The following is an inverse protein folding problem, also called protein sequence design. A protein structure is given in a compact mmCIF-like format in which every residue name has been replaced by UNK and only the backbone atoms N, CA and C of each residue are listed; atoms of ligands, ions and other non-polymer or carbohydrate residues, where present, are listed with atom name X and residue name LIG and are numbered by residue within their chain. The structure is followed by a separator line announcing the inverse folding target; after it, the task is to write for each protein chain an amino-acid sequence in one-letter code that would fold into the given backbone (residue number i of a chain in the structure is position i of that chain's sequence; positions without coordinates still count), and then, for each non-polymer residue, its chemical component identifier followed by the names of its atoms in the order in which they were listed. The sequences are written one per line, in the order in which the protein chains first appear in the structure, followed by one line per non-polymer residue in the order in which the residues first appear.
data_IF_827077587232
#
_entry.id   IF_827077587232
#
_cell.length_a   1.000
_cell.length_b   1.000
_cell.length_c   1.000
_cell.angle_alpha   90.00
_cell.angle_beta   90.00
_cell.angle_gamma   90.00
#
_symmetry.space_group_name_H-M   'P 1'
#
loop_
_entity.id
_entity.type
_entity.pdbx_description
1 polymer ?
#
# COMPACT_ATOMS: atom_id res chain seq x y z
N UNK A 1 4.10 34.48 62.17
CA UNK A 1 3.10 34.33 61.53
C UNK A 1 3.58 33.91 60.06
N UNK A 2 4.15 32.58 59.59
CA UNK A 2 4.73 32.02 58.65
C UNK A 2 3.28 31.81 57.44
N UNK A 3 2.99 32.78 56.45
CA UNK A 3 2.50 32.84 55.11
C UNK A 3 3.34 31.43 54.18
N UNK A 4 2.79 30.27 54.17
CA UNK A 4 3.05 29.71 53.22
C UNK A 4 2.42 30.05 51.78
N UNK A 5 3.74 30.10 51.03
CA UNK A 5 3.09 30.35 49.56
C UNK A 5 3.13 29.03 48.72
N UNK A 6 1.36 28.61 48.32
CA UNK A 6 1.32 27.25 47.70
C UNK A 6 1.35 27.41 46.65
N UNK A 7 3.02 27.65 45.64
CA UNK A 7 2.93 27.93 44.21
C UNK A 7 2.23 26.68 43.41
N UNK A 8 0.87 26.53 43.03
CA UNK A 8 0.30 25.72 42.22
C UNK A 8 1.35 25.32 40.88
N UNK A 9 2.22 24.33 40.68
CA UNK A 9 2.83 24.18 39.48
C UNK A 9 1.94 23.89 38.47
N UNK A 10 0.71 24.31 37.77
CA UNK A 10 0.16 23.17 36.84
C UNK A 10 0.72 23.41 35.32
N UNK A 11 1.48 21.90 35.37
CA UNK A 11 1.99 21.14 34.45
C UNK A 11 1.23 21.20 33.34
N UNK A 12 0.98 21.62 31.88
CA UNK A 12 0.48 21.84 31.10
C UNK A 12 0.84 20.99 30.46
N UNK A 13 0.43 19.78 30.25
CA UNK A 13 1.18 18.36 29.02
C UNK A 13 0.64 18.80 27.90
N UNK A 14 1.43 19.67 27.26
CA UNK A 14 1.04 19.64 25.93
C UNK A 14 1.64 18.26 24.65
N UNK A 15 0.46 17.69 25.15
CA UNK A 15 -0.01 16.54 23.92
C UNK A 15 0.61 17.07 22.65
N UNK A 16 1.87 17.14 22.67
CA UNK A 16 2.25 17.24 20.98
C UNK A 16 1.17 16.21 20.17
N UNK A 17 0.30 16.17 19.44
CA UNK A 17 0.26 15.59 18.14
C UNK A 17 1.41 15.36 17.49
N UNK A 18 2.05 14.30 17.25
CA UNK A 18 3.38 14.38 16.52
C UNK A 18 2.78 13.61 15.35
N UNK A 19 2.26 14.40 14.28
CA UNK A 19 1.99 13.43 13.06
C UNK A 19 3.42 12.93 12.99
N UNK A 20 3.89 11.84 13.21
CA UNK A 20 5.07 11.02 13.15
C UNK A 20 4.57 10.52 11.21
N UNK A 21 5.37 10.43 10.07
CA UNK A 21 5.36 10.14 9.28
C UNK A 21 5.56 8.41 9.37
N UNK A 22 4.69 7.72 8.95
CA UNK A 22 4.37 6.43 9.23
C UNK A 22 3.67 5.51 8.04
N UNK A 23 4.29 4.27 7.56
CA UNK A 23 3.92 3.09 6.63
C UNK A 23 3.50 2.20 7.50
N UNK A 24 2.03 1.72 7.14
CA UNK A 24 1.18 0.95 8.17
C UNK A 24 1.11 -0.69 7.13
N UNK A 25 0.12 -0.51 5.93
CA UNK A 25 0.21 -1.90 5.31
C UNK A 25 -0.14 -1.18 3.61
N UNK A 26 0.04 -1.71 2.79
CA UNK A 26 -0.18 -1.71 1.35
C UNK A 26 -1.75 -2.77 1.03
N UNK A 27 -2.66 -2.35 0.69
CA UNK A 27 -4.42 -2.61 0.43
C UNK A 27 -4.43 -2.29 -0.93
N UNK A 28 -4.52 -3.67 -2.13
CA UNK A 28 -4.56 -5.16 -1.24
C UNK A 28 -3.08 -5.34 -1.05
N UNK A 29 -2.97 -6.48 -0.41
CA UNK A 29 -1.34 -6.64 -0.02
C UNK A 29 -1.00 -8.01 -1.17
N UNK A 30 -2.07 -8.03 -2.14
CA UNK A 30 -1.17 -9.14 -3.54
C UNK A 30 -2.37 -8.90 -4.96
N UNK A 31 -1.51 -8.57 -6.18
CA UNK A 31 -2.09 -8.38 -7.56
C UNK A 31 -1.26 -9.35 -8.55
N UNK A 32 -1.78 -9.33 -9.83
CA UNK A 32 -1.72 -10.16 -10.83
C UNK A 32 0.09 -9.35 -11.17
N UNK A 33 0.65 -10.72 -10.98
CA UNK A 33 2.44 -10.26 -11.79
C UNK A 33 2.24 -9.25 -12.95
N UNK A 34 1.42 -8.96 -14.06
CA UNK A 34 1.26 -8.25 -14.54
C UNK A 34 1.35 -7.12 -14.49
N UNK A 35 1.04 -7.17 -13.14
CA UNK A 35 1.21 -5.10 -12.99
C UNK A 35 -0.38 -4.43 -13.12
N UNK A 36 -0.18 -2.64 -13.28
CA UNK A 36 -1.33 -2.06 -13.38
C UNK A 36 -2.47 -1.93 -12.75
N UNK A 37 -2.16 -2.77 -11.71
CA UNK A 37 -3.26 -2.84 -10.63
C UNK A 37 -3.09 -1.57 -9.74
N UNK A 38 -4.33 -0.61 -9.32
CA UNK A 38 -4.32 0.01 -7.87
C UNK A 38 -3.78 -0.15 -7.02
N UNK A 39 -3.08 0.31 -5.98
CA UNK A 39 -3.12 -0.26 -4.64
C UNK A 39 -3.00 1.30 -4.03
N UNK A 40 -3.23 1.08 -2.79
CA UNK A 40 -3.42 1.87 -1.83
C UNK A 40 -1.99 1.38 -0.48
N UNK A 41 -1.24 2.81 -0.27
CA UNK A 41 -0.48 2.48 0.67
C UNK A 41 -0.88 2.96 2.06
N UNK A 42 -1.05 3.07 2.97
CA UNK A 42 -2.32 3.45 4.45
C UNK A 42 -0.82 3.48 5.23
N UNK A 43 -0.95 4.85 6.17
CA UNK A 43 -0.01 5.07 7.02
C UNK A 43 -0.32 6.65 7.59
N UNK A 44 0.47 7.05 7.84
CA UNK A 44 0.04 8.48 8.80
C UNK A 44 0.97 9.27 8.32
N UNK A 45 0.69 10.89 8.44
CA UNK A 45 1.60 12.00 8.56
C UNK A 45 2.35 12.55 6.72
N UNK A 46 1.59 11.27 5.54
CA UNK A 46 1.39 12.01 4.05
C UNK A 46 0.67 13.20 3.99
N UNK A 47 1.77 13.91 3.21
CA UNK A 47 1.77 15.47 3.19
C UNK A 47 1.23 15.79 1.35
N UNK A 48 -0.03 15.77 1.39
CA UNK A 48 -0.25 15.72 -0.46
C UNK A 48 0.62 17.43 -0.90
N UNK A 49 0.48 17.08 -2.01
CA UNK A 49 1.33 18.27 -2.82
C UNK A 49 2.86 18.68 -2.25
N UNK A 50 3.28 17.77 -0.99
CA UNK A 50 4.33 18.33 -0.45
C UNK A 50 5.78 17.51 -0.41
N UNK A 51 6.21 17.96 -2.00
CA UNK A 51 7.19 16.87 -2.54
C UNK A 51 6.76 15.62 -3.18
N UNK A 52 7.70 14.96 -3.79
CA UNK A 52 7.38 13.70 -4.54
C UNK A 52 7.48 12.69 -3.54
N UNK A 53 7.21 11.24 -3.79
CA UNK A 53 7.10 9.99 -3.58
C UNK A 53 7.80 9.02 -4.54
N UNK A 54 8.53 7.96 -3.64
CA UNK A 54 9.29 6.88 -4.71
C UNK A 54 8.82 5.91 -4.23
N UNK A 55 8.09 5.33 -4.98
CA UNK A 55 7.16 3.56 -4.82
C UNK A 55 7.99 2.57 -5.30
N UNK A 56 8.90 1.59 -4.72
CA UNK A 56 9.24 0.50 -5.44
C UNK A 56 8.95 -0.97 -5.09
N UNK A 57 8.35 -1.93 -5.87
CA UNK A 57 7.93 -3.14 -5.37
C UNK A 57 8.96 -4.14 -6.04
N UNK A 58 10.39 -4.37 -4.89
CA UNK A 58 11.25 -5.30 -4.94
C UNK A 58 12.35 -4.27 -5.55
N UNK A 59 12.77 -4.37 -7.09
CA UNK A 59 13.58 -3.56 -7.38
C UNK A 59 12.68 -3.13 -8.66
N UNK A 60 11.64 -2.53 -9.25
CA UNK A 60 10.68 -2.17 -9.84
C UNK A 60 10.07 -1.17 -9.42
N UNK A 61 10.02 0.32 -9.87
CA UNK A 61 9.47 1.10 -9.74
C UNK A 61 7.85 1.27 -10.07
N UNK A 62 6.79 2.15 -8.89
CA UNK A 62 5.58 1.85 -9.38
C UNK A 62 5.52 3.15 -10.40
N UNK A 63 4.55 3.36 -10.82
CA UNK A 63 3.90 4.80 -11.55
C UNK A 63 2.39 5.09 -11.01
N UNK A 64 2.35 6.12 -11.10
CA UNK A 64 1.02 6.86 -10.90
C UNK A 64 0.90 7.31 -9.43
N UNK A 65 2.27 7.40 -8.79
CA UNK A 65 2.07 7.44 -7.27
C UNK A 65 1.49 8.58 -6.97
N UNK A 66 0.68 8.71 -6.12
CA UNK A 66 -0.07 9.96 -6.05
C UNK A 66 -0.79 10.20 -4.08
N UNK A 67 -0.14 11.40 -3.60
CA UNK A 67 -0.18 11.01 -1.90
C UNK A 67 -1.95 11.90 -1.92
N UNK A 68 -2.87 10.72 -1.67
CA UNK A 68 -4.39 11.16 -1.90
C UNK A 68 -4.46 11.93 -0.62
N UNK A 69 -4.40 11.25 0.87
CA UNK A 69 -4.87 11.99 2.01
C UNK A 69 -3.51 12.18 2.72
N UNK A 70 -3.65 12.79 3.80
CA UNK A 70 -2.45 12.27 5.28
C UNK A 70 -2.34 10.66 5.50
N UNK A 71 -2.97 9.64 4.51
CA UNK A 71 -3.24 8.99 5.81
C UNK A 71 -3.06 7.79 4.21
N UNK A 72 -3.10 8.18 3.22
CA UNK A 72 -3.25 7.15 1.51
C UNK A 72 -2.33 7.98 0.78
N UNK A 73 -2.12 6.63 0.60
CA UNK A 73 -1.07 7.01 -1.24
C UNK A 73 -1.24 5.64 -2.15
N UNK A 74 -1.70 6.30 -3.08
CA UNK A 74 -2.35 5.30 -4.31
C UNK A 74 -1.41 5.24 -5.67
N UNK A 75 -0.86 4.26 -5.55
CA UNK A 75 0.03 3.71 -6.53
C UNK A 75 -0.60 2.48 -7.46
N UNK A 76 0.12 2.42 -8.79
CA UNK A 76 -0.18 1.27 -9.72
C UNK A 76 0.87 0.98 -9.32
N UNK A 77 0.99 -0.44 -9.72
CA UNK A 77 1.76 -1.74 -9.42
C UNK A 77 2.32 -2.12 -10.65
N UNK A 78 3.87 -2.23 -10.73
CA UNK A 78 4.31 -2.61 -11.85
C UNK A 78 4.64 -4.17 -11.83
N UNK A 79 5.10 -4.52 -12.95
CA UNK A 79 4.66 -5.87 -13.57
C UNK A 79 5.86 -6.50 -12.33
N UNK A 80 5.17 -7.76 -12.22
CA UNK A 80 6.60 -8.36 -11.83
C UNK A 80 6.72 -9.92 -11.57
N UNK A 81 7.86 -10.86 -11.00
CA UNK A 81 7.70 -11.95 -11.41
C UNK A 81 6.23 -12.88 -10.58
N UNK A 82 6.04 -13.82 -11.78
CA UNK A 82 5.06 -14.77 -10.94
C UNK A 82 4.73 -15.72 -9.75
N UNK A 83 3.99 -15.71 -9.17
CA UNK A 83 4.27 -16.00 -7.65
C UNK A 83 5.40 -15.92 -6.98
N UNK A 84 5.73 -14.44 -6.67
CA UNK A 84 6.72 -14.12 -6.04
C UNK A 84 6.07 -12.57 -5.15
N UNK A 85 6.53 -13.25 -3.86
CA UNK A 85 6.56 -12.14 -2.84
C UNK A 85 7.77 -10.84 -2.54
N UNK A 86 7.22 -9.80 -2.70
CA UNK A 86 8.74 -8.75 -3.01
C UNK A 86 8.33 -7.51 -1.85
N UNK A 87 9.25 -7.15 -1.27
CA UNK A 87 9.26 -6.03 -0.01
C UNK A 87 9.31 -4.84 -1.29
N UNK A 88 8.53 -3.74 -0.12
CA UNK A 88 7.74 -2.29 -0.97
C UNK A 88 8.50 -1.39 -0.02
N UNK A 89 9.81 -0.70 -0.56
CA UNK A 89 10.54 0.72 -0.62
C UNK A 89 9.45 2.07 -0.89
N UNK A 90 9.29 2.52 0.06
CA UNK A 90 8.54 4.64 0.18
C UNK A 90 9.45 4.53 0.35
N UNK A 91 9.89 5.99 -0.58
CA UNK A 91 10.92 7.14 -0.39
C UNK A 91 10.56 8.36 -0.39
N UNK A 92 10.59 9.00 0.50
CA UNK A 92 10.05 10.53 0.34
C UNK A 92 11.14 11.44 0.20
N UNK A 93 10.76 12.76 -0.90
CA UNK A 93 12.16 13.65 -0.81
C UNK A 93 12.86 14.63 -0.39
N UNK A 94 12.07 14.16 1.22
CA UNK A 94 12.53 14.49 2.51
C UNK A 94 13.82 13.91 2.55
N UNK A 95 14.34 12.53 2.17
CA UNK A 95 14.97 11.82 2.92
C UNK A 95 14.59 10.55 3.60
N UNK A 96 13.51 10.41 4.11
CA UNK A 96 12.57 9.30 5.08
C UNK A 96 12.45 8.52 3.91
N UNK A 97 12.65 7.14 4.40
CA UNK A 97 12.68 5.83 3.60
C UNK A 97 11.70 4.71 4.57
N UNK A 98 10.57 4.32 4.06
CA UNK A 98 10.09 2.71 4.81
C UNK A 98 10.40 1.53 4.02
N UNK A 99 10.61 0.33 4.58
CA UNK A 99 10.80 -0.76 4.05
C UNK A 99 9.43 -1.76 4.32
N UNK A 100 8.74 -2.10 3.76
CA UNK A 100 7.48 -3.06 4.13
C UNK A 100 7.99 -4.67 3.75
N UNK A 101 8.46 -5.16 4.42
CA UNK A 101 9.09 -6.87 3.99
C UNK A 101 8.12 -7.20 3.97
N UNK A 102 8.39 -8.52 3.00
CA UNK A 102 7.37 -8.61 2.07
C UNK A 102 5.48 -8.28 1.96
N UNK A 103 5.47 -7.28 1.55
CA UNK A 103 5.02 -6.26 1.43
C UNK A 103 3.47 -6.13 0.63
N UNK A 104 4.07 -7.06 -0.51
CA UNK A 104 3.28 -7.51 -1.82
C UNK A 104 3.41 -9.26 -2.41
N UNK A 105 2.63 -9.57 -2.72
CA UNK A 105 2.89 -10.64 -3.52
C UNK A 105 2.00 -10.81 -4.30
N UNK A 106 2.96 -11.03 -5.67
CA UNK A 106 2.81 -11.20 -7.34
C UNK A 106 1.85 -12.47 -7.52
N UNK A 107 0.46 -12.59 -7.71
CA UNK A 107 0.03 -13.75 -8.45
C UNK A 107 -0.10 -13.75 -9.55
N UNK A 108 0.18 -15.33 -10.21
CA UNK A 108 -0.18 -16.30 -11.19
C UNK A 108 -1.17 -15.77 -12.00
N UNK A 109 -1.84 -15.12 -12.39
CA UNK A 109 -3.41 -14.83 -12.67
C UNK A 109 -3.74 -15.81 -14.21
N UNK A 110 -2.25 -16.39 -14.66
CA UNK A 110 -2.72 -16.87 -16.23
C UNK A 110 -3.12 -18.23 -16.16
N UNK A 111 -3.01 -19.15 -14.67
CA UNK A 111 -3.75 -20.30 -14.27
C UNK A 111 -5.70 -20.22 -14.12
N UNK A 112 -5.66 -18.73 -13.56
CA UNK A 112 -7.15 -18.61 -12.67
C UNK A 112 -7.89 -18.86 -14.42
N UNK A 113 -7.03 -18.00 -15.52
CA UNK A 113 -7.49 -17.70 -17.21
C UNK A 113 -7.97 -18.93 -17.49
N UNK A 114 -7.24 -19.92 -17.72
CA UNK A 114 -6.86 -20.81 -18.32
C UNK A 114 -8.09 -21.85 -17.70
N UNK A 115 -7.97 -22.14 -16.24
CA UNK A 115 -8.76 -22.84 -16.32
C UNK A 115 -10.34 -22.43 -16.10
N UNK A 116 -10.57 -21.07 -15.81
CA UNK A 116 -12.31 -20.11 -16.18
C UNK A 116 -12.88 -20.37 -18.41
N UNK A 117 -11.61 -20.51 -18.68
CA UNK A 117 -11.94 -20.79 -20.30
C UNK A 117 -12.31 -21.93 -20.28
N UNK A 118 -11.65 -23.12 -19.59
CA UNK A 118 -11.89 -24.36 -20.33
C UNK A 118 -13.19 -24.81 -19.37
N UNK A 119 -13.45 -24.30 -17.82
CA UNK A 119 -15.30 -24.40 -17.65
C UNK A 119 -16.01 -23.66 -18.50
N UNK A 120 -15.82 -22.43 -19.44
CA UNK A 120 -16.75 -21.98 -20.17
C UNK A 120 -16.64 -22.76 -21.45
N UNK A 121 -15.83 -23.27 -21.88
CA UNK A 121 -15.78 -24.07 -22.98
C UNK A 121 -16.76 -25.40 -22.64
N UNK A 122 -16.44 -26.24 -21.74
CA UNK A 122 -17.19 -27.10 -20.77
C UNK A 122 -18.63 -26.85 -21.00
N UNK A 123 -19.46 -25.55 -20.52
CA UNK A 123 -20.57 -24.85 -20.39
C UNK A 123 -21.36 -25.00 -21.82
N UNK A 124 -20.66 -24.58 -22.55
CA UNK A 124 -21.28 -24.41 -24.38
C UNK A 124 -21.11 -25.51 -24.74
N UNK A 125 -20.52 -26.73 -24.54
CA UNK A 125 -20.81 -27.94 -25.40
C UNK A 125 -22.27 -28.98 -24.63
N UNK A 126 -22.75 -28.48 -23.45
CA UNK A 126 -23.79 -29.57 -23.41
C UNK A 126 -24.89 -28.79 -24.13
N UNK A 127 -25.10 -27.70 -24.99
CA UNK A 127 -26.41 -27.21 -25.57
C UNK A 127 -26.37 -27.68 -26.80
N UNK A 128 -25.32 -29.04 -27.59
CA UNK A 128 -25.16 -29.35 -29.23
C UNK A 128 -25.27 -30.74 -29.02
N UNK A 129 -26.17 -31.26 -27.95
CA UNK A 129 -26.19 -32.85 -27.48
C UNK A 129 -27.80 -32.38 -27.50
N UNK A 130 -28.60 -31.72 -27.13
CA UNK A 130 -30.25 -31.74 -27.43
C UNK A 130 -30.20 -31.66 -28.84
N UNK A 131 -30.22 -32.48 -29.72
CA UNK A 131 -31.39 -33.25 -30.78
C UNK A 131 -31.79 -34.51 -30.73
#
# INVERSE_FOLDING_TARGET
MRRVWLSLLLAGGLSACSNELKVSEIEPPNGAFTGGEEVVIKGNGFQPGRGGVTVKFGRREATAVAVESGDKIKVMTPAGDKSTTVDVSIVFDDGKAFLLKNGFHYVDTTQQRATMDKAFNAMGDKDKQKK
#
